data_IF_934928917507
#
_entry.id   IF_934928917507
#
_cell.length_a   1.000
_cell.length_b   1.000
_cell.length_c   1.000
_cell.angle_alpha   90.00
_cell.angle_beta   90.00
_cell.angle_gamma   90.00
#
_symmetry.space_group_name_H-M   'P 1'
#
loop_
_entity.id
_entity.type
_entity.pdbx_description
1 polymer ?
#
# COMPACT_ATOMS: atom_id res chain seq x y z
N UNK A 1 21.92 19.27 -66.69
CA UNK A 1 20.51 18.68 -66.05
C UNK A 1 20.28 17.55 -65.50
N UNK A 2 19.89 17.05 -66.54
CA UNK A 2 19.03 15.37 -65.54
C UNK A 2 19.97 14.94 -64.39
N UNK A 3 21.52 14.76 -64.67
CA UNK A 3 21.89 14.51 -63.62
C UNK A 3 21.94 14.93 -62.28
N UNK A 4 21.49 16.39 -62.11
CA UNK A 4 21.48 17.01 -60.15
C UNK A 4 19.54 16.47 -60.35
N UNK A 5 18.75 17.05 -61.50
CA UNK A 5 17.26 16.02 -61.22
C UNK A 5 17.60 14.67 -60.32
N UNK A 6 18.28 14.07 -60.89
CA UNK A 6 18.01 12.46 -60.32
C UNK A 6 18.66 12.85 -59.24
N UNK A 7 19.92 13.06 -58.61
CA UNK A 7 20.55 12.85 -57.00
C UNK A 7 19.05 13.59 -55.87
N UNK A 8 18.51 14.73 -56.49
CA UNK A 8 17.47 15.42 -55.37
C UNK A 8 16.17 14.50 -55.31
N UNK A 9 15.99 13.61 -56.51
CA UNK A 9 15.25 12.45 -56.57
C UNK A 9 15.38 11.31 -55.75
N UNK A 10 16.58 10.97 -55.93
CA UNK A 10 17.25 9.74 -55.03
C UNK A 10 17.31 10.19 -53.40
N UNK A 11 17.85 11.42 -53.30
CA UNK A 11 17.74 11.98 -51.41
C UNK A 11 16.38 12.06 -51.06
N UNK A 12 15.20 12.33 -52.13
CA UNK A 12 13.75 12.69 -51.48
C UNK A 12 13.47 11.20 -50.98
N UNK A 13 13.45 10.57 -51.79
CA UNK A 13 13.50 8.77 -51.94
C UNK A 13 14.01 8.32 -50.38
N UNK A 14 15.28 9.06 -50.50
CA UNK A 14 15.96 8.21 -49.06
C UNK A 14 15.44 8.79 -47.95
N UNK A 15 15.01 10.48 -47.55
CA UNK A 15 14.03 11.32 -46.49
C UNK A 15 13.04 10.64 -46.48
N UNK A 16 12.19 10.40 -47.77
CA UNK A 16 10.90 9.65 -47.22
C UNK A 16 10.56 8.71 -46.53
N UNK A 17 11.80 7.21 -47.18
CA UNK A 17 12.10 5.71 -46.27
C UNK A 17 12.06 6.07 -44.93
N UNK A 18 13.56 6.98 -44.69
CA UNK A 18 13.95 7.26 -43.20
C UNK A 18 12.24 7.81 -42.03
N UNK A 19 11.43 8.50 -43.19
CA UNK A 19 10.17 9.39 -41.88
C UNK A 19 9.44 8.40 -42.55
N UNK A 20 9.35 7.30 -43.22
CA UNK A 20 8.29 5.92 -43.14
C UNK A 20 8.64 4.87 -41.73
N UNK A 21 10.07 4.58 -41.74
CA UNK A 21 10.62 3.88 -40.56
C UNK A 21 10.05 4.57 -39.40
N UNK A 22 11.07 6.20 -39.56
CA UNK A 22 10.09 6.58 -37.65
C UNK A 22 8.70 6.37 -37.34
N UNK A 23 8.15 6.95 -38.45
CA UNK A 23 6.28 6.63 -38.30
C UNK A 23 6.02 5.21 -37.71
N UNK A 24 6.85 4.55 -38.36
CA UNK A 24 6.15 2.85 -38.13
C UNK A 24 6.64 2.35 -36.62
N UNK A 25 8.30 3.01 -36.57
CA UNK A 25 8.41 2.67 -35.08
C UNK A 25 7.93 3.78 -33.89
N UNK A 26 7.17 4.60 -34.49
CA UNK A 26 5.81 5.88 -33.64
C UNK A 26 4.68 4.91 -33.13
N UNK A 27 4.41 4.07 -34.40
CA UNK A 27 2.69 3.36 -34.45
C UNK A 27 3.22 2.39 -33.88
N UNK A 28 3.81 1.15 -33.09
CA UNK A 28 4.49 0.74 -33.11
C UNK A 28 4.52 0.73 -31.50
N UNK A 29 5.07 1.65 -30.99
CA UNK A 29 5.12 2.18 -29.57
C UNK A 29 3.97 2.55 -29.25
N UNK A 30 2.98 3.45 -30.13
CA UNK A 30 1.51 3.31 -29.71
C UNK A 30 0.67 2.04 -29.47
N UNK A 31 0.78 1.55 -30.42
CA UNK A 31 0.14 -0.09 -30.35
C UNK A 31 0.53 -0.89 -28.64
N UNK A 32 1.59 -0.80 -28.51
CA UNK A 32 2.29 -1.43 -27.11
C UNK A 32 1.22 -0.75 -26.19
N UNK A 33 1.62 0.40 -26.12
CA UNK A 33 0.86 1.54 -24.77
C UNK A 33 -0.48 0.93 -24.88
N UNK A 34 -1.15 1.29 -26.01
CA UNK A 34 -2.42 0.94 -26.06
C UNK A 34 -2.60 -0.43 -25.36
N UNK A 35 -2.26 -1.76 -26.10
CA UNK A 35 -2.17 -3.27 -25.58
C UNK A 35 -2.08 -2.97 -23.79
N UNK A 36 -0.58 -2.42 -23.47
CA UNK A 36 -0.58 -2.65 -22.04
C UNK A 36 -1.75 -1.87 -20.92
N UNK A 37 -2.44 -0.22 -21.55
CA UNK A 37 -3.22 0.21 -20.91
C UNK A 37 -4.71 -0.74 -21.15
N UNK A 38 -5.17 -1.28 -22.20
CA UNK A 38 -6.26 -2.57 -22.08
C UNK A 38 -6.12 -3.82 -21.25
N UNK A 39 -4.78 -4.26 -21.26
CA UNK A 39 -4.57 -5.56 -20.11
C UNK A 39 -4.66 -4.76 -18.48
N UNK A 40 -3.95 -3.44 -18.54
CA UNK A 40 -4.37 -2.85 -17.18
C UNK A 40 -5.67 -2.90 -16.87
N UNK A 41 -6.80 -2.04 -17.87
CA UNK A 41 -8.29 -2.37 -17.52
C UNK A 41 -9.00 -3.42 -16.79
N UNK A 42 -8.76 -4.71 -18.02
CA UNK A 42 -9.12 -5.41 -17.73
C UNK A 42 -8.80 -6.47 -16.14
N UNK A 43 -7.69 -6.16 -15.96
CA UNK A 43 -6.95 -6.81 -14.68
C UNK A 43 -8.09 -5.69 -13.48
N UNK A 44 -8.42 -4.43 -13.88
CA UNK A 44 -8.54 -3.42 -12.83
C UNK A 44 -10.16 -4.00 -12.65
N UNK A 45 -10.98 -4.46 -13.61
CA UNK A 45 -12.86 -4.32 -13.18
C UNK A 45 -12.80 -6.22 -13.08
N UNK A 46 -11.55 -6.98 -13.27
CA UNK A 46 -11.70 -8.30 -12.64
C UNK A 46 -11.41 -8.32 -10.94
N UNK A 47 -11.02 -7.21 -10.64
CA UNK A 47 -11.10 -6.82 -9.17
C UNK A 47 -12.23 -6.15 -8.83
N UNK A 48 -12.96 -5.09 -9.18
CA UNK A 48 -14.64 -4.28 -9.13
C UNK A 48 -15.32 -5.06 -8.90
N UNK A 49 -15.50 -6.70 -9.11
CA UNK A 49 -16.58 -7.73 -8.65
C UNK A 49 -16.72 -7.82 -7.68
N UNK A 50 -16.24 -7.78 -7.33
CA UNK A 50 -16.26 -8.40 -5.33
C UNK A 50 -17.29 -6.99 -5.04
N UNK A 51 -17.97 -7.21 -4.51
CA UNK A 51 -18.68 -6.07 -3.46
C UNK A 51 -18.54 -6.60 -2.64
N UNK A 52 -17.39 -5.41 -1.96
CA UNK A 52 -16.55 -5.29 -0.47
C UNK A 52 -17.51 -4.56 -0.16
N UNK A 53 -18.37 -4.99 1.34
CA UNK A 53 -18.75 -3.68 1.90
C UNK A 53 -17.59 -2.70 2.93
N UNK A 54 -17.45 -1.41 2.82
CA UNK A 54 -16.71 -0.64 3.54
C UNK A 54 -15.26 -1.22 4.39
N UNK A 55 -14.40 -0.51 4.38
CA UNK A 55 -13.47 -1.61 4.50
C UNK A 55 -13.03 -1.17 6.12
N UNK A 56 -13.61 -2.18 7.11
CA UNK A 56 -13.30 -3.02 7.98
C UNK A 56 -11.43 -3.36 7.71
N UNK A 57 -10.68 -2.54 8.93
CA UNK A 57 -9.60 -2.72 9.06
C UNK A 57 -8.95 -3.72 9.53
N UNK A 58 -8.78 -5.00 8.19
CA UNK A 58 -8.24 -6.36 8.61
C UNK A 58 -6.95 -6.25 8.75
N UNK A 59 -6.26 -6.18 9.94
CA UNK A 59 -5.01 -6.21 10.61
C UNK A 59 -5.24 -7.50 10.16
N UNK A 60 -3.86 -8.10 9.36
CA UNK A 60 -3.99 -9.60 9.01
C UNK A 60 -3.52 -10.44 10.06
N UNK A 61 -4.00 -11.96 10.03
CA UNK A 61 -4.23 -12.31 11.06
C UNK A 61 -3.69 -14.28 10.82
N UNK A 62 -2.21 -14.74 11.31
CA UNK A 62 -1.57 -15.44 11.84
C UNK A 62 -0.46 -15.69 12.76
N UNK A 63 -0.18 -16.19 13.84
CA UNK A 63 1.19 -16.80 14.40
C UNK A 63 1.06 -18.06 13.28
N UNK A 64 2.45 -17.98 13.23
CA UNK A 64 3.06 -19.65 12.62
C UNK A 64 2.47 -20.36 12.02
N UNK A 65 1.40 -19.63 11.64
CA UNK A 65 1.38 -19.52 9.37
C UNK A 65 1.54 -18.91 8.63
N UNK A 66 2.07 -17.96 8.98
CA UNK A 66 2.25 -17.10 8.17
C UNK A 66 1.59 -15.35 8.21
N UNK A 67 1.17 -14.89 8.98
CA UNK A 67 0.50 -13.67 8.50
C UNK A 67 0.01 -12.48 9.38
N UNK A 68 1.22 -12.47 11.06
CA UNK A 68 1.11 -12.11 12.55
C UNK A 68 -0.78 -12.43 13.21
N UNK A 69 -0.94 -12.95 14.01
CA UNK A 69 -2.44 -12.83 14.87
C UNK A 69 -2.81 -11.46 15.29
N UNK A 70 -4.32 -10.93 14.99
CA UNK A 70 -4.51 -9.99 15.46
C UNK A 70 -4.32 -9.69 16.82
N UNK A 71 -4.41 -8.64 17.35
CA UNK A 71 -4.91 -8.12 18.58
C UNK A 71 -6.12 -7.85 18.89
N UNK A 72 -7.17 -8.34 19.40
CA UNK A 72 -8.28 -7.85 19.89
C UNK A 72 -8.40 -6.48 20.12
N UNK A 73 -9.63 -5.77 19.81
CA UNK A 73 -9.71 -4.66 19.45
C UNK A 73 -10.00 -4.08 21.53
N UNK A 74 -9.80 -2.82 21.66
CA UNK A 74 -10.14 -2.27 23.09
C UNK A 74 -10.62 -0.71 22.56
N UNK A 75 -12.17 -0.49 23.27
CA UNK A 75 -13.09 0.16 23.36
C UNK A 75 -13.13 1.07 23.95
N UNK A 76 -12.15 1.10 25.51
CA UNK A 76 -11.67 1.42 26.77
C UNK A 76 -12.42 1.21 27.87
N UNK A 77 -13.12 -0.17 28.12
CA UNK A 77 -14.01 -0.75 28.97
C UNK A 77 -12.67 -1.51 30.35
N UNK A 78 -12.53 -0.48 31.54
CA UNK A 78 -11.90 -0.47 32.67
C UNK A 78 -11.94 -2.10 33.22
N UNK A 79 -12.50 -3.05 33.08
CA UNK A 79 -12.98 -4.04 33.11
C UNK A 79 -12.09 -5.29 32.24
N UNK A 80 -12.04 -5.22 31.15
CA UNK A 80 -11.50 -5.81 30.00
C UNK A 80 -9.77 -5.23 29.83
N UNK A 81 -9.57 -4.13 30.01
CA UNK A 81 -8.03 -3.71 29.87
C UNK A 81 -7.20 -4.33 30.37
N UNK A 82 -7.49 -5.38 31.75
CA UNK A 82 -6.58 -6.06 32.51
C UNK A 82 -5.82 -7.28 31.36
N UNK A 83 -7.45 -7.78 31.03
CA UNK A 83 -7.08 -8.92 30.18
C UNK A 83 -6.50 -8.72 28.76
N UNK A 84 -6.79 -7.72 28.14
CA UNK A 84 -6.68 -6.80 26.65
C UNK A 84 -5.07 -6.36 27.05
N UNK A 85 -4.09 -6.05 28.08
CA UNK A 85 -2.92 -5.80 28.13
C UNK A 85 -2.23 -6.71 28.55
N UNK A 86 -2.56 -7.90 28.77
CA UNK A 86 -2.57 -9.11 28.98
C UNK A 86 -1.97 -9.96 27.82
N UNK A 87 -2.84 -10.05 26.90
CA UNK A 87 -2.88 -10.43 25.74
C UNK A 87 -1.97 -10.03 23.96
N UNK A 88 -1.63 -8.79 24.98
CA UNK A 88 -0.57 -7.50 24.32
C UNK A 88 0.36 -7.94 24.78
N UNK A 89 0.91 -8.00 25.95
CA UNK A 89 1.95 -8.98 26.46
C UNK A 89 2.51 -9.90 25.72
N UNK A 90 1.50 -10.88 25.34
CA UNK A 90 1.68 -12.54 25.28
C UNK A 90 2.62 -12.43 23.97
N UNK A 91 1.27 -11.38 23.08
CA UNK A 91 1.71 -11.11 21.87
C UNK A 91 2.84 -10.95 21.67
N UNK A 92 3.37 -9.60 22.10
CA UNK A 92 4.53 -9.27 21.64
C UNK A 92 6.26 -10.65 22.57
N UNK A 93 5.47 -11.06 23.43
CA UNK A 93 6.55 -11.67 23.96
C UNK A 93 6.41 -13.08 22.84
N UNK A 94 5.47 -13.59 21.78
CA UNK A 94 5.86 -14.74 21.04
C UNK A 94 6.04 -13.88 19.69
N UNK A 95 6.12 -12.74 19.22
CA UNK A 95 6.81 -11.93 18.03
C UNK A 95 7.57 -10.84 18.59
N UNK A 96 8.75 -11.53 19.03
CA UNK A 96 10.03 -10.47 19.86
C UNK A 96 11.07 -9.72 18.93
N UNK A 97 10.69 -9.96 16.97
CA UNK A 97 11.02 -9.19 16.64
C UNK A 97 10.23 -8.48 15.98
N UNK A 98 9.50 -8.04 16.19
CA UNK A 98 8.66 -6.88 15.88
C UNK A 98 8.66 -5.65 16.60
N UNK A 99 9.05 -4.11 15.95
CA UNK A 99 10.19 -3.65 15.83
C UNK A 99 8.77 -2.40 17.31
N UNK A 100 9.01 -1.41 17.86
CA UNK A 100 8.67 -0.97 19.16
C UNK A 100 7.81 0.08 17.90
N UNK A 101 8.62 0.60 16.70
CA UNK A 101 7.13 1.78 16.19
C UNK A 101 6.27 -0.02 15.36
N UNK A 102 6.07 -0.51 15.19
CA UNK A 102 5.49 -1.49 14.60
C UNK A 102 5.02 -2.32 16.02
N UNK A 103 4.82 -1.85 17.40
CA UNK A 103 3.98 -2.54 18.30
C UNK A 103 3.13 -0.98 18.86
N UNK A 104 3.89 -0.11 18.86
CA UNK A 104 3.06 1.70 18.53
C UNK A 104 1.65 1.02 17.47
N UNK A 105 1.93 0.80 16.42
CA UNK A 105 1.35 1.31 15.84
C UNK A 105 -0.12 -0.38 15.44
N UNK A 106 0.68 -1.43 15.65
CA UNK A 106 -0.54 -2.29 16.00
C UNK A 106 -1.31 -2.11 17.12
N UNK A 107 -0.99 -1.53 18.44
CA UNK A 107 -1.46 -1.23 19.64
C UNK A 107 -2.75 0.08 19.35
N UNK A 108 -2.64 1.12 18.40
CA UNK A 108 -2.72 2.23 18.23
C UNK A 108 -4.03 1.40 17.03
N UNK A 109 -4.03 0.44 16.21
CA UNK A 109 -4.92 0.30 15.42
C UNK A 109 -5.69 -0.70 16.42
N UNK A 110 -5.41 -0.78 17.19
CA UNK A 110 -6.82 -2.10 18.20
C UNK A 110 -7.24 -1.14 18.83
N UNK A 111 -6.69 0.47 19.19
CA UNK A 111 -7.40 1.35 19.92
C UNK A 111 -8.86 2.03 19.35
N UNK A 112 -10.20 1.45 19.85
CA UNK A 112 -11.69 1.91 19.51
C UNK A 112 -11.90 2.67 20.40
N UNK A 113 -13.11 3.60 19.73
CA UNK A 113 -13.99 4.47 20.46
C UNK A 113 -13.36 5.26 22.04
N UNK A 114 -13.68 5.08 23.12
CA UNK A 114 -12.98 6.05 24.05
C UNK A 114 -11.82 5.97 24.46
N UNK A 115 -11.52 4.52 24.13
CA UNK A 115 -9.59 3.82 24.03
C UNK A 115 -8.60 4.99 22.96
N UNK A 116 -9.31 5.25 21.57
CA UNK A 116 -8.98 5.85 20.65
C UNK A 116 -9.43 7.53 20.78
N UNK A 117 -10.37 7.89 21.44
CA UNK A 117 -10.43 9.55 21.76
C UNK A 117 -9.59 9.36 22.52
N UNK A 118 -9.21 8.75 23.66
CA UNK A 118 -8.27 8.77 24.77
C UNK A 118 -6.59 9.36 24.16
N UNK A 119 -6.81 8.39 23.07
CA UNK A 119 -5.08 8.54 22.47
C UNK A 119 -5.16 9.95 21.20
N UNK A 120 -6.11 10.33 21.19
CA UNK A 120 -6.15 11.57 20.38
C UNK A 120 -5.78 13.23 21.48
N UNK A 121 -6.59 12.56 22.83
CA UNK A 121 -6.82 13.89 23.28
C UNK A 121 -5.20 13.54 23.94
N UNK A 122 -4.49 12.62 24.22
CA UNK A 122 -2.72 12.61 24.86
C UNK A 122 -2.24 13.36 23.99
N UNK A 123 -0.92 14.05 24.94
CA UNK A 123 -0.23 14.49 24.59
C UNK A 123 0.75 13.81 23.77
N UNK A 124 1.11 14.18 22.26
CA UNK A 124 2.48 13.43 21.08
C UNK A 124 3.49 12.57 22.04
N UNK A 125 4.31 13.82 22.94
CA UNK A 125 4.99 13.81 23.82
C UNK A 125 4.76 12.51 24.90
N UNK A 126 3.61 11.81 25.29
CA UNK A 126 3.59 10.83 26.32
C UNK A 126 3.08 9.68 25.87
N UNK A 127 2.92 9.68 24.12
CA UNK A 127 2.70 8.07 23.71
C UNK A 127 3.91 8.21 21.81
N UNK A 128 5.26 9.30 22.32
CA UNK A 128 5.82 9.08 21.57
C UNK A 128 6.46 7.81 21.16
N UNK A 129 6.95 7.44 22.63
CA UNK A 129 7.61 5.95 22.07
C UNK A 129 6.90 5.01 22.67
N UNK A 130 7.36 3.94 22.04
CA UNK A 130 5.93 2.34 23.02
C UNK A 130 6.19 2.29 24.41
N UNK A 131 7.42 2.78 24.81
CA UNK A 131 7.32 2.53 26.09
C UNK A 131 6.42 3.95 27.00
N UNK A 132 6.65 4.65 26.54
CA UNK A 132 5.56 6.03 26.66
C UNK A 132 3.98 5.50 26.62
N UNK A 133 3.71 5.38 25.22
CA UNK A 133 2.31 4.63 25.39
C UNK A 133 2.02 3.48 26.09
N UNK A 134 2.92 2.43 26.05
CA UNK A 134 2.37 1.20 27.25
C UNK A 134 2.55 1.83 29.04
N UNK A 135 3.16 3.04 29.25
CA UNK A 135 3.11 3.52 30.87
C UNK A 135 1.94 3.95 30.98
N UNK A 136 1.42 4.49 29.57
CA UNK A 136 0.37 5.82 29.57
C UNK A 136 -1.50 5.06 29.31
N UNK A 137 -0.83 3.75 28.98
CA UNK A 137 -2.24 2.57 28.78
C UNK A 137 -2.83 2.33 30.36
N UNK A 138 -1.24 2.28 31.10
CA UNK A 138 -1.56 1.48 32.55
C UNK A 138 -1.76 2.33 33.79
N UNK A 139 -2.12 3.73 33.46
CA UNK A 139 -2.16 4.90 34.19
C UNK A 139 -3.78 5.11 34.25
#
# INVERSE_FOLDING_TARGET
MLAKEKRLLEREIELANNQNILAEGQLELEKQKVHILNELLERQDASKNNNIPRPEIKISNATRTGKKIPLPFFEGNPLEFQRWISNVDDYFKQYYHISDFERKYIVVSALKEKAKEWYNSVNDSEVDTWESLYSSLKK
#
